data_IF_646919476520
#
_entry.id   IF_646919476520
#
_cell.length_a   1.000
_cell.length_b   1.000
_cell.length_c   1.000
_cell.angle_alpha   90.00
_cell.angle_beta   90.00
_cell.angle_gamma   90.00
#
_symmetry.space_group_name_H-M   'P 1'
#
loop_
_entity.id
_entity.type
_entity.pdbx_description
1 polymer ?
#
# COMPACT_ATOMS: atom_id res chain seq x y z
N UNK A 1 -17.60 -4.10 8.39
CA UNK A 1 -16.45 -2.94 7.90
C UNK A 1 -15.52 -2.21 8.76
N UNK A 2 -14.01 -2.49 9.02
CA UNK A 2 -13.35 -1.95 9.17
C UNK A 2 -12.84 -0.11 8.70
N UNK A 3 -13.73 0.72 9.25
CA UNK A 3 -13.82 1.90 9.00
C UNK A 3 -12.48 2.82 9.31
N UNK A 4 -11.60 3.76 8.47
CA UNK A 4 -10.58 4.64 8.55
C UNK A 4 -11.24 5.65 9.85
N UNK A 5 -10.54 5.80 10.79
CA UNK A 5 -10.43 6.94 11.39
C UNK A 5 -9.60 7.94 11.25
N UNK A 6 -9.75 8.06 10.07
CA UNK A 6 -8.70 9.27 9.28
C UNK A 6 -9.97 10.16 8.72
N UNK A 7 -9.48 12.06 8.94
CA UNK A 7 -10.08 12.96 8.32
C UNK A 7 -9.62 12.88 6.98
N UNK A 8 -10.41 13.51 6.13
CA UNK A 8 -10.65 14.28 4.59
C UNK A 8 -8.92 14.83 4.10
N UNK A 9 -8.45 15.67 5.88
CA UNK A 9 -7.29 16.57 4.89
C UNK A 9 -6.25 15.61 5.58
N UNK A 10 -6.00 14.25 6.52
CA UNK A 10 -5.36 13.52 6.60
C UNK A 10 -4.72 12.89 5.93
N UNK A 11 -5.95 12.48 5.05
CA UNK A 11 -6.32 11.64 3.79
C UNK A 11 -5.30 12.79 2.62
N UNK A 12 -5.60 14.11 2.35
CA UNK A 12 -4.99 14.59 1.54
C UNK A 12 -3.01 15.00 2.06
N UNK A 13 -2.82 14.68 3.10
CA UNK A 13 -1.62 15.12 3.77
C UNK A 13 -0.65 13.48 3.72
N UNK A 14 -1.19 12.41 4.24
CA UNK A 14 -0.28 11.34 4.62
C UNK A 14 -0.73 10.21 3.69
N UNK A 15 -1.51 10.27 2.45
CA UNK A 15 -1.49 9.44 1.19
C UNK A 15 -1.97 10.15 0.00
N UNK A 16 -1.69 9.36 -1.54
CA UNK A 16 -1.09 9.69 -2.66
C UNK A 16 0.14 9.83 -3.06
N UNK A 17 0.98 9.11 -2.39
CA UNK A 17 2.21 9.05 -2.63
C UNK A 17 2.55 8.26 -4.03
N UNK A 18 3.41 8.45 -5.21
CA UNK A 18 3.77 7.90 -5.92
C UNK A 18 5.52 7.16 -5.42
N UNK A 19 5.60 6.31 -5.35
CA UNK A 19 6.54 5.58 -5.19
C UNK A 19 7.10 4.62 -6.56
N UNK A 20 8.28 4.30 -7.09
CA UNK A 20 8.97 3.88 -8.00
C UNK A 20 8.30 2.72 -8.60
N UNK A 21 8.00 1.47 -7.14
CA UNK A 21 7.14 -0.06 -7.10
C UNK A 21 6.09 0.54 -7.85
N UNK A 22 5.40 1.48 -7.39
CA UNK A 22 3.75 2.08 -8.15
C UNK A 22 3.37 1.37 -9.65
N UNK A 23 4.23 1.14 -10.59
CA UNK A 23 4.76 0.85 -11.87
C UNK A 23 4.03 -0.33 -12.27
N UNK A 24 4.19 -0.94 -11.02
CA UNK A 24 4.02 -2.56 -11.14
C UNK A 24 2.48 -2.89 -10.75
N UNK A 25 1.55 -1.98 -10.26
CA UNK A 25 0.17 -1.73 -9.38
C UNK A 25 -0.83 -1.29 -10.76
N UNK A 26 -2.08 -1.76 -10.58
CA UNK A 26 -2.89 -1.53 -11.66
C UNK A 26 -3.98 -0.42 -10.53
N UNK A 27 -4.15 -0.55 -9.27
CA UNK A 27 -4.95 -0.07 -8.20
C UNK A 27 -4.26 1.62 -8.27
N UNK A 28 -4.99 2.07 -8.19
CA UNK A 28 -4.65 3.67 -7.86
C UNK A 28 -3.75 4.41 -6.44
N UNK A 29 -3.10 4.68 -6.63
CA UNK A 29 -1.59 4.89 -5.41
C UNK A 29 -2.63 4.78 -3.84
N UNK A 30 -3.90 5.80 -4.41
CA UNK A 30 -4.87 5.89 -3.19
C UNK A 30 -5.05 5.15 -2.24
N UNK A 31 -5.96 3.88 -3.17
CA UNK A 31 -6.43 3.13 -3.18
C UNK A 31 -6.15 1.71 -2.00
N UNK A 32 -4.79 1.37 -2.46
CA UNK A 32 -3.74 0.68 -1.57
C UNK A 32 -3.31 0.69 -0.76
N UNK A 33 -3.00 2.66 -0.70
CA UNK A 33 -2.50 2.97 0.47
C UNK A 33 -3.71 3.05 1.60
N UNK A 34 -4.80 3.52 1.54
CA UNK A 34 -5.91 3.51 2.56
C UNK A 34 -6.04 1.30 2.98
N UNK A 35 -5.98 0.90 2.40
CA UNK A 35 -6.18 -1.09 1.81
C UNK A 35 -5.05 -1.09 3.17
N UNK A 36 -3.80 -0.80 2.95
CA UNK A 36 -2.53 -0.90 4.08
C UNK A 36 -3.17 -0.31 5.14
N UNK A 37 -3.22 1.20 5.02
CA UNK A 37 -3.37 1.36 6.63
C UNK A 37 -4.61 1.04 7.18
N UNK A 38 -5.86 0.26 6.97
CA UNK A 38 -6.93 -0.37 7.16
C UNK A 38 -6.11 -1.82 8.02
N UNK A 39 -5.50 -2.52 7.14
CA UNK A 39 -4.68 -3.77 7.55
C UNK A 39 -3.62 -3.55 8.73
N UNK A 40 -2.88 -2.35 8.69
CA UNK A 40 -1.50 -2.10 9.78
C UNK A 40 -2.56 -2.25 11.03
N UNK A 41 -3.49 -1.59 10.93
CA UNK A 41 -3.64 -1.55 12.69
C UNK A 41 -4.58 -2.77 12.94
N UNK A 42 -5.06 -4.29 12.22
CA UNK A 42 -5.67 -5.41 12.36
C UNK A 42 -4.85 -6.37 12.33
N UNK A 43 -3.78 -6.39 11.66
CA UNK A 43 -2.96 -7.25 11.52
C UNK A 43 -1.12 -7.49 11.97
N UNK A 44 -0.33 -7.83 12.09
CA UNK A 44 0.84 -8.08 11.80
C UNK A 44 1.18 -8.02 10.74
N UNK A 45 2.99 -7.49 10.67
CA UNK A 45 3.33 -6.88 9.10
C UNK A 45 3.48 -8.26 8.25
N UNK A 46 3.58 -9.28 8.66
CA UNK A 46 3.83 -10.42 7.38
C UNK A 46 2.67 -10.64 7.11
N UNK A 47 1.30 -10.64 8.12
CA UNK A 47 -0.13 -10.79 7.47
C UNK A 47 -0.70 -9.51 6.88
N UNK A 48 -0.33 -8.52 6.64
CA UNK A 48 -0.73 -7.13 5.95
C UNK A 48 -0.26 -7.89 4.35
N UNK A 49 1.17 -8.08 4.41
CA UNK A 49 1.51 -7.64 2.74
C UNK A 49 0.80 -9.02 2.29
N UNK A 50 0.12 -10.00 3.08
CA UNK A 50 -0.64 -11.46 2.56
C UNK A 50 -2.00 -11.04 2.18
N UNK A 51 -2.86 -10.13 3.11
CA UNK A 51 -4.16 -9.49 3.19
C UNK A 51 -4.19 -8.23 1.71
N UNK A 52 -3.06 -7.71 1.99
CA UNK A 52 -2.85 -6.38 0.56
C UNK A 52 -2.98 -7.37 -1.13
N UNK A 53 -2.25 -8.39 -0.71
CA UNK A 53 -1.79 -9.02 -2.11
C UNK A 53 -3.16 -9.75 -2.96
N UNK A 54 -4.18 -10.17 -1.86
CA UNK A 54 -5.27 -10.44 -2.33
C UNK A 54 -6.54 -9.34 -2.93
N UNK A 55 -6.19 -7.92 -2.40
CA UNK A 55 -6.83 -7.05 -2.92
C UNK A 55 -6.32 -5.84 -3.95
N UNK A 56 -5.05 -5.50 -4.11
CA UNK A 56 -3.99 -5.40 -4.89
C UNK A 56 -4.39 -5.83 -6.76
N UNK A 57 -4.77 -5.28 -7.64
CA UNK A 57 -4.73 -5.51 -8.56
C UNK A 57 -3.01 -5.33 -9.32
N UNK A 58 -2.62 -6.37 -10.19
CA UNK A 58 -1.22 -6.51 -10.64
C UNK A 58 -1.34 -6.13 -12.52
N UNK A 59 -0.46 -5.06 -12.10
CA UNK A 59 0.01 -5.48 -14.35
C UNK A 59 0.19 -6.32 -14.63
N UNK A 60 -0.26 -6.85 -15.91
CA UNK A 60 0.56 -8.09 -16.77
C UNK A 60 1.96 -8.45 -17.10
N UNK A 61 2.45 -7.14 -17.24
CA UNK A 61 4.06 -7.44 -17.10
C UNK A 61 4.38 -7.37 -15.68
N UNK A 62 4.84 -7.01 -14.90
CA UNK A 62 4.50 -7.33 -13.66
C UNK A 62 4.24 -8.94 -12.92
N UNK A 63 3.34 -9.16 -13.44
CA UNK A 63 2.67 -10.65 -12.70
C UNK A 63 3.93 -11.85 -13.13
N UNK A 64 4.25 -11.73 -14.78
CA UNK A 64 5.33 -12.13 -15.29
C UNK A 64 6.30 -12.69 -15.17
N UNK A 65 7.04 -11.47 -14.81
CA UNK A 65 8.38 -11.37 -14.10
C UNK A 65 8.97 -10.80 -13.03
N UNK A 66 8.18 -10.74 -11.98
CA UNK A 66 8.10 -10.53 -11.00
C UNK A 66 7.73 -10.98 -9.47
N UNK A 67 7.99 -11.16 -8.73
CA UNK A 67 7.20 -11.86 -7.78
C UNK A 67 6.45 -10.46 -7.10
N UNK A 68 5.41 -10.90 -6.94
CA UNK A 68 3.73 -9.94 -6.67
C UNK A 68 4.40 -9.40 -4.71
N UNK A 69 4.91 -10.54 -3.98
CA UNK A 69 5.38 -10.31 -2.63
C UNK A 69 6.49 -9.30 -2.49
N UNK A 70 7.20 -9.78 -3.39
CA UNK A 70 8.69 -8.52 -2.74
C UNK A 70 8.34 -7.22 -3.73
N UNK A 71 7.48 -7.13 -4.91
CA UNK A 71 7.02 -5.56 -4.80
C UNK A 71 6.31 -4.95 -3.87
N UNK A 72 5.66 -5.86 -3.20
CA UNK A 72 4.46 -5.33 -2.33
C UNK A 72 5.56 -4.70 -1.08
N UNK A 73 5.89 -5.68 -0.68
CA UNK A 73 7.09 -5.13 0.59
C UNK A 73 8.14 -3.97 0.28
N UNK A 74 8.04 -4.09 -0.82
CA UNK A 74 9.30 -2.54 -1.41
C UNK A 74 8.06 -1.36 -1.83
N UNK A 75 6.78 -1.37 -1.98
CA UNK A 75 5.82 -0.49 -2.36
C UNK A 75 5.65 0.42 -0.73
N UNK A 76 5.03 -1.11 0.51
CA UNK A 76 5.16 -0.80 1.55
C UNK A 76 6.14 0.04 2.60
N UNK A 77 7.93 -0.70 2.47
CA UNK A 77 8.72 0.28 3.03
C UNK A 77 8.87 1.38 2.31
N UNK A 78 8.93 1.48 1.19
CA UNK A 78 8.63 2.86 0.74
C UNK A 78 7.90 4.36 0.80
N UNK A 79 6.91 3.32 1.00
CA UNK A 79 5.24 4.20 1.73
C UNK A 79 5.72 4.45 2.88
N UNK A 80 6.19 3.47 4.28
CA UNK A 80 6.59 4.04 5.49
C UNK A 80 7.89 5.15 5.61
N UNK A 81 8.89 5.15 4.45
CA UNK A 81 9.70 6.19 5.09
C UNK A 81 8.50 7.50 4.54
N UNK A 82 8.23 7.46 3.70
CA UNK A 82 6.91 8.55 3.73
C UNK A 82 6.44 9.29 4.52
N UNK A 83 5.81 7.95 5.05
CA UNK A 83 4.86 8.49 6.19
C UNK A 83 5.88 9.00 7.54
N UNK A 84 6.90 8.44 8.01
CA UNK A 84 7.59 8.62 8.84
C UNK A 84 8.77 10.07 9.01
N UNK A 85 8.89 10.07 7.65
CA UNK A 85 9.08 11.63 7.62
C UNK A 85 8.96 12.71 8.03
N UNK A 86 7.40 12.74 8.19
CA UNK A 86 6.75 13.61 8.51
C UNK A 86 6.21 13.63 10.04
N UNK A 87 6.87 13.09 11.32
CA UNK A 87 6.68 12.69 12.25
C UNK A 87 7.64 13.57 13.32
#
# INVERSE_FOLDING_TARGET
MYQLKIYDEEVCTRIGFIVPNQIYILSYPIEWQLQYLLLKDNYNNTDVSKQLLLKVKFRSFASVKYNRLNILKGLISNLKNYILEDA
#
